data_IF_877597433575
#
_entry.id   IF_877597433575
#
_cell.length_a   1.000
_cell.length_b   1.000
_cell.length_c   1.000
_cell.angle_alpha   90.00
_cell.angle_beta   90.00
_cell.angle_gamma   90.00
#
_symmetry.space_group_name_H-M   'P 1'
#
loop_
_entity.id
_entity.type
_entity.pdbx_description
1 polymer ?
#
# COMPACT_ATOMS: atom_id res chain seq x y z
N UNK A 1 7.46 -20.46 -11.19
CA UNK A 1 6.42 -20.49 -10.36
C UNK A 1 6.20 -19.42 -9.37
N UNK A 2 5.26 -18.39 -9.04
CA UNK A 2 4.80 -17.83 -7.97
C UNK A 2 4.46 -18.82 -7.35
N UNK A 3 4.92 -18.35 -5.99
CA UNK A 3 4.52 -19.15 -4.96
C UNK A 3 3.15 -18.32 -4.65
N UNK A 4 3.21 -16.95 -4.30
CA UNK A 4 2.35 -16.19 -4.04
C UNK A 4 2.00 -15.64 -4.84
N UNK A 5 1.08 -14.80 -5.39
CA UNK A 5 0.88 -13.70 -6.08
C UNK A 5 -0.41 -13.22 -5.60
N UNK A 6 -0.41 -11.38 -6.01
CA UNK A 6 -0.69 -10.74 -5.17
C UNK A 6 -0.36 -9.22 -6.24
N UNK A 7 -1.83 -8.80 -6.65
CA UNK A 7 -2.22 -7.75 -7.38
C UNK A 7 -3.05 -6.55 -6.45
N UNK A 8 -3.17 -5.27 -6.98
CA UNK A 8 -3.94 -3.99 -6.91
C UNK A 8 -5.26 -4.73 -6.38
N UNK A 9 -6.23 -5.66 -6.96
CA UNK A 9 -7.12 -6.14 -7.38
C UNK A 9 -7.73 -6.80 -6.16
N UNK A 10 -6.66 -8.03 -6.19
CA UNK A 10 -6.45 -8.54 -4.94
C UNK A 10 -6.93 -8.33 -3.87
N UNK A 11 -5.78 -7.29 -3.43
CA UNK A 11 -5.51 -6.26 -2.16
C UNK A 11 -6.72 -5.43 -1.92
N UNK A 12 -7.27 -5.24 -3.28
CA UNK A 12 -8.99 -3.95 -2.46
C UNK A 12 -9.88 -4.83 -2.26
N UNK A 13 -9.86 -6.37 -3.06
CA UNK A 13 -11.12 -7.20 -2.78
C UNK A 13 -11.00 -7.77 -1.04
N UNK A 14 -9.49 -8.25 -0.80
CA UNK A 14 -9.10 -8.60 0.39
C UNK A 14 -9.67 -7.68 1.60
N UNK A 15 -9.38 -5.69 1.06
CA UNK A 15 -9.67 -4.66 2.14
C UNK A 15 -11.11 -5.11 2.62
N UNK A 16 -11.68 -5.14 0.94
CA UNK A 16 -13.30 -4.71 0.98
C UNK A 16 -13.80 -6.33 1.83
N UNK A 17 -13.53 -7.05 1.93
CA UNK A 17 -14.38 -8.14 2.23
C UNK A 17 -13.73 -8.28 4.01
N UNK A 18 -12.64 -7.36 4.42
CA UNK A 18 -12.34 -7.10 5.95
C UNK A 18 -11.39 -8.27 6.30
N UNK A 19 -10.54 -9.37 5.15
CA UNK A 19 -9.76 -10.17 5.28
C UNK A 19 -8.49 -9.91 5.90
N UNK A 20 -7.95 -8.16 6.23
CA UNK A 20 -6.93 -8.15 6.93
C UNK A 20 -6.95 -7.96 8.44
N UNK A 21 -6.68 -8.55 9.16
CA UNK A 21 -6.86 -8.10 10.89
C UNK A 21 -5.84 -7.39 11.04
N UNK A 22 -4.56 -7.39 10.63
CA UNK A 22 -4.20 -5.80 10.75
C UNK A 22 -3.52 -5.24 9.70
N UNK A 23 -3.17 -3.65 9.86
CA UNK A 23 -2.45 -3.20 9.08
C UNK A 23 -1.16 -3.62 8.19
N UNK A 24 -0.24 -4.81 8.91
CA UNK A 24 0.86 -5.04 9.10
C UNK A 24 0.62 -6.41 7.64
N UNK A 25 -0.31 -6.95 7.30
CA UNK A 25 -0.91 -8.04 6.67
C UNK A 25 -0.86 -7.33 5.00
N UNK A 26 -1.81 -6.05 4.88
CA UNK A 26 -1.98 -4.96 4.69
C UNK A 26 -0.59 -4.94 3.74
N UNK A 27 -0.01 -4.17 4.32
CA UNK A 27 1.55 -3.83 4.06
C UNK A 27 2.58 -4.84 3.65
N UNK A 28 2.58 -6.38 4.33
CA UNK A 28 2.95 -7.31 3.50
C UNK A 28 2.73 -7.98 2.15
N UNK A 29 0.89 -7.24 1.65
CA UNK A 29 1.03 -7.52 0.32
C UNK A 29 1.38 -6.95 -0.86
N UNK A 30 1.43 -5.63 -0.07
CA UNK A 30 2.04 -4.25 -0.87
C UNK A 30 3.67 -4.49 -1.40
N UNK A 31 4.13 -5.01 -0.23
CA UNK A 31 5.74 -5.51 -1.18
C UNK A 31 5.99 -6.92 -1.53
N UNK A 32 4.67 -7.46 -1.60
CA UNK A 32 4.99 -9.03 -2.17
C UNK A 32 4.62 -8.33 -3.25
N UNK A 33 4.06 -7.23 -4.31
CA UNK A 33 3.90 -7.16 -5.29
C UNK A 33 5.34 -6.55 -5.53
N UNK A 34 5.88 -5.97 -4.59
CA UNK A 34 7.21 -5.04 -5.20
C UNK A 34 8.53 -6.48 -5.29
N UNK A 35 8.47 -7.14 -4.07
CA UNK A 35 9.07 -8.11 -4.46
C UNK A 35 8.60 -8.97 -6.14
N UNK A 36 7.33 -9.52 -5.81
CA UNK A 36 7.41 -10.10 -7.81
C UNK A 36 8.05 -9.41 -8.94
N UNK A 37 7.48 -8.13 -8.66
CA UNK A 37 8.49 -7.08 -9.77
C UNK A 37 9.62 -7.44 -9.69
N UNK A 38 10.58 -7.11 -8.82
CA UNK A 38 11.97 -7.19 -9.02
C UNK A 38 12.47 -8.85 -9.36
N UNK A 39 11.74 -9.87 -9.21
CA UNK A 39 12.09 -11.16 -9.35
C UNK A 39 11.88 -11.75 -11.15
N UNK A 40 10.73 -10.97 -11.33
CA UNK A 40 10.43 -11.04 -13.10
C UNK A 40 11.65 -9.79 -13.49
N UNK A 41 11.53 -8.92 -13.51
CA UNK A 41 12.43 -7.58 -14.15
C UNK A 41 13.84 -7.91 -13.87
N UNK A 42 14.50 -7.99 -15.24
CA UNK A 42 15.68 -7.80 -15.20
C UNK A 42 16.71 -6.12 -14.54
N UNK A 43 17.12 -6.44 -13.46
CA UNK A 43 17.89 -5.17 -13.06
C UNK A 43 18.06 -4.09 -13.77
N UNK A 44 17.81 -2.65 -13.70
CA UNK A 44 17.34 -1.49 -14.37
C UNK A 44 16.93 -1.54 -15.62
N UNK A 45 16.08 -2.78 -15.88
CA UNK A 45 14.85 -2.43 -16.58
C UNK A 45 14.04 -1.48 -16.32
N UNK A 46 13.37 -0.54 -16.97
CA UNK A 46 12.07 0.29 -16.57
C UNK A 46 11.31 -0.43 -15.79
N UNK A 47 10.77 -1.45 -15.79
CA UNK A 47 9.98 -1.49 -14.52
C UNK A 47 10.54 -2.26 -13.39
N UNK A 48 11.66 -2.41 -13.21
CA UNK A 48 12.53 -2.52 -12.19
C UNK A 48 12.69 -1.17 -11.55
N UNK A 49 13.38 -0.26 -11.91
CA UNK A 49 13.50 1.07 -12.00
C UNK A 49 12.06 1.89 -11.48
N UNK A 50 11.21 1.53 -11.77
CA UNK A 50 9.59 2.17 -11.37
C UNK A 50 8.81 2.04 -10.48
N UNK A 51 9.13 0.17 -10.20
CA UNK A 51 9.09 -0.29 -8.72
C UNK A 51 9.73 0.36 -7.84
N UNK A 52 11.11 0.60 -7.89
CA UNK A 52 11.88 0.78 -6.62
C UNK A 52 11.42 2.10 -6.70
N UNK A 53 11.22 3.00 -7.57
CA UNK A 53 10.56 4.44 -7.18
C UNK A 53 9.14 4.37 -5.97
N UNK A 54 8.21 3.60 -7.20
CA UNK A 54 7.20 3.22 -6.11
C UNK A 54 6.98 3.03 -4.73
N UNK A 55 8.06 1.93 -4.04
CA UNK A 55 8.16 1.11 -3.12
C UNK A 55 8.87 2.20 -2.39
N UNK A 56 9.93 2.97 -2.67
CA UNK A 56 10.17 4.08 -1.62
C UNK A 56 9.25 5.55 -2.01
N UNK A 57 7.89 5.76 -2.62
CA UNK A 57 7.13 6.39 -2.24
C UNK A 57 6.50 6.05 -1.12
N UNK A 58 5.61 4.68 -1.56
CA UNK A 58 5.15 3.93 -0.54
C UNK A 58 5.65 3.68 0.99
N UNK A 59 6.83 3.37 1.09
CA UNK A 59 7.46 3.25 2.38
C UNK A 59 7.29 4.80 3.11
N UNK A 60 7.82 6.13 2.21
CA UNK A 60 8.12 7.56 2.54
C UNK A 60 6.21 7.98 3.35
N UNK A 61 5.23 7.28 2.59
CA UNK A 61 3.95 7.89 3.11
C UNK A 61 3.48 7.05 4.44
N UNK A 62 3.68 5.69 4.18
CA UNK A 62 3.32 4.40 5.12
C UNK A 62 4.14 4.59 7.07
N UNK A 63 5.82 5.52 6.45
CA UNK A 63 6.12 5.95 7.75
C UNK A 63 5.19 6.81 8.39
N UNK A 64 5.58 7.89 7.84
CA UNK A 64 4.69 9.22 7.86
C UNK A 64 3.33 9.26 8.49
N UNK A 65 2.58 8.32 8.12
CA UNK A 65 1.71 7.91 8.58
C UNK A 65 0.94 7.32 10.06
N UNK A 66 2.64 6.41 10.32
CA UNK A 66 2.42 5.27 11.00
C UNK A 66 3.13 6.72 12.46
N UNK A 67 4.10 7.30 12.26
CA UNK A 67 4.25 8.86 12.73
C UNK A 67 3.17 9.38 13.40
N UNK A 68 2.54 9.92 12.23
CA UNK A 68 1.21 10.69 12.83
C UNK A 68 -0.26 9.59 13.50
N UNK A 69 -0.42 8.80 13.23
CA UNK A 69 -0.66 7.83 14.30
C UNK A 69 -0.50 7.42 15.28
N UNK A 70 1.18 7.83 16.00
CA UNK A 70 1.63 7.38 17.00
C UNK A 70 1.72 8.54 17.63
N UNK A 71 1.46 9.61 17.33
CA UNK A 71 1.71 11.34 17.60
C UNK A 71 0.19 11.58 18.02
N UNK A 72 -0.71 11.09 17.15
CA UNK A 72 -2.29 11.02 17.76
C UNK A 72 -2.58 10.16 18.91
N UNK A 73 -2.02 9.11 18.56
CA UNK A 73 -2.32 8.24 20.11
C UNK A 73 -1.41 8.61 21.20
N UNK A 74 -0.65 9.53 21.29
CA UNK A 74 0.22 9.84 22.37
C UNK A 74 -0.93 11.02 22.63
N UNK A 75 -1.63 11.89 22.23
CA UNK A 75 -2.36 12.98 22.37
C UNK A 75 -3.76 12.71 22.61
N UNK A 76 -4.17 11.22 21.94
CA UNK A 76 -5.53 11.03 22.44
C UNK A 76 -5.92 9.95 23.41
N UNK A 77 -4.37 9.27 24.08
CA UNK A 77 -4.10 9.03 25.35
C UNK A 77 -4.55 9.82 26.54
N UNK A 78 -4.52 11.36 25.97
CA UNK A 78 -5.36 11.93 27.14
C UNK A 78 -6.39 12.14 26.70
N UNK A 79 -7.15 12.05 25.85
CA UNK A 79 -8.43 12.03 25.65
C UNK A 79 -9.26 10.47 25.18
N UNK A 80 -9.94 9.84 25.89
CA UNK A 80 -10.43 8.80 25.76
C UNK A 80 -11.36 8.84 24.54
N UNK A 81 -11.19 7.36 23.53
CA UNK A 81 -11.81 6.61 22.66
C UNK A 81 -12.55 7.52 22.26
N UNK A 82 -12.60 7.32 20.43
CA UNK A 82 -14.17 7.26 19.44
C UNK A 82 -13.29 6.82 18.16
N UNK A 83 -13.98 5.87 17.41
CA UNK A 83 -13.26 4.53 16.12
C UNK A 83 -13.52 5.89 14.89
N UNK A 84 -12.19 5.55 14.20
CA UNK A 84 -11.74 6.24 13.36
C UNK A 84 -11.66 5.03 12.09
N UNK A 85 -12.42 4.61 11.54
CA UNK A 85 -12.18 3.52 9.96
C UNK A 85 -12.50 4.28 8.81
N UNK A 86 -13.43 5.03 9.18
CA UNK A 86 -13.87 6.18 7.64
C UNK A 86 -12.56 7.19 7.00
N UNK A 87 -11.40 7.75 7.76
CA UNK A 87 -10.38 8.07 7.09
C UNK A 87 -9.49 7.52 6.66
N UNK A 88 -9.53 6.19 6.60
CA UNK A 88 -8.18 5.23 5.94
C UNK A 88 -8.56 5.01 4.67
N UNK A 89 -9.85 4.65 4.24
CA UNK A 89 -10.43 4.29 3.10
C UNK A 89 -10.44 5.41 1.87
N UNK A 90 -10.66 6.46 2.28
CA UNK A 90 -10.59 7.57 1.50
C UNK A 90 -8.72 7.62 1.10
N UNK A 91 -7.89 8.06 2.03
CA UNK A 91 -6.28 8.09 1.07
C UNK A 91 -5.96 6.75 0.63
N UNK A 92 -6.63 5.40 0.94
CA UNK A 92 -6.32 4.20 0.17
C UNK A 92 -7.10 4.75 -1.54
N UNK A 93 -8.07 4.70 -1.51
CA UNK A 93 -8.89 5.03 -3.05
C UNK A 93 -7.71 6.22 -3.48
N UNK A 94 -7.44 7.58 -2.92
CA UNK A 94 -6.36 8.01 -3.53
C UNK A 94 -5.50 7.76 -4.13
N UNK A 95 -4.66 6.77 -3.62
CA UNK A 95 -3.36 6.34 -3.74
C UNK A 95 -3.94 5.25 -4.97
N UNK A 96 -5.19 4.39 -5.04
CA UNK A 96 -5.40 3.86 -6.20
C UNK A 96 -5.44 4.77 -7.66
N UNK A 97 -6.02 5.67 -7.56
CA UNK A 97 -6.63 6.55 -8.19
C UNK A 97 -5.17 6.90 -9.19
N UNK A 98 -4.28 7.82 -8.52
CA UNK A 98 -2.96 7.63 -8.66
C UNK A 98 -1.88 6.84 -9.35
N UNK A 99 -2.19 5.47 -9.10
CA UNK A 99 -1.17 4.31 -9.59
C UNK A 99 -1.98 3.76 -10.90
N UNK A 100 -3.06 3.46 -10.85
CA UNK A 100 -4.46 3.14 -12.16
C UNK A 100 -4.31 4.25 -12.73
N UNK A 101 -4.06 5.55 -13.20
CA UNK A 101 -3.88 6.37 -14.20
C UNK A 101 -2.75 6.76 -14.64
N UNK A 102 -1.67 6.09 -13.79
CA UNK A 102 -0.42 6.56 -14.82
C UNK A 102 -0.19 4.60 -15.21
N UNK A 103 -0.66 3.37 -14.85
CA UNK A 103 -0.16 1.94 -15.34
C UNK A 103 -1.28 1.66 -16.69
N UNK A 104 -2.46 2.82 -16.66
CA UNK A 104 -3.47 2.35 -17.88
C UNK A 104 -3.05 3.19 -19.23
N UNK A 105 -2.18 4.41 -19.18
CA UNK A 105 -1.95 5.10 -20.19
C UNK A 105 -0.62 4.24 -21.10
N UNK A 106 -0.35 3.19 -20.42
CA UNK A 106 1.29 2.12 -20.92
C UNK A 106 0.73 0.89 -21.86
N UNK A 107 -0.73 0.96 -21.92
CA UNK A 107 -1.31 0.15 -23.15
C UNK A 107 -2.17 0.63 -24.13
N UNK A 108 -1.71 1.96 -24.48
CA UNK A 108 -2.62 2.43 -25.72
C UNK A 108 -1.50 2.87 -26.69
#
# INVERSE_FOLDING_TARGET
>A
FIKNQMDLFTINSKLENGQYTSTKEFESDIHLIFRNCYTYNNIGSEMYCLGEELESAFNKIWTEKIIFQVKQKENLKRIRDTSDADGKLYIFVTLIVIVAIKLLTLFL
#
